data_IF_594191402960
#
_entry.id   IF_594191402960
#
_cell.length_a   1.000
_cell.length_b   1.000
_cell.length_c   1.000
_cell.angle_alpha   90.00
_cell.angle_beta   90.00
_cell.angle_gamma   90.00
#
_symmetry.space_group_name_H-M   'P 1'
#
loop_
_entity.id
_entity.type
_entity.pdbx_description
1 polymer ?
2 non-polymer ?
3 water ?
#
# COMPACT_ATOMS: atom_id res chain seq x y z
N UNK A 3 -20.27 11.51 -16.74
CA UNK A 3 -19.21 12.00 -15.80
C UNK A 3 -19.35 11.28 -14.47
N UNK A 4 -20.57 10.94 -14.11
CA UNK A 4 -20.74 10.14 -12.93
C UNK A 4 -20.01 8.81 -13.09
N UNK A 5 -19.49 8.32 -11.96
CA UNK A 5 -18.99 6.96 -11.89
C UNK A 5 -20.15 5.96 -11.89
N UNK A 6 -19.82 4.67 -12.04
CA UNK A 6 -20.93 3.69 -12.03
C UNK A 6 -21.66 3.61 -10.68
N UNK A 7 -22.94 3.32 -10.71
CA UNK A 7 -23.67 3.05 -9.46
C UNK A 7 -22.92 1.93 -8.68
N UNK A 8 -22.66 2.14 -7.40
CA UNK A 8 -21.99 1.15 -6.57
C UNK A 8 -20.48 1.30 -6.53
N UNK A 9 -19.95 2.29 -7.24
CA UNK A 9 -18.51 2.51 -7.22
C UNK A 9 -18.01 2.73 -5.80
N UNK A 10 -16.89 2.10 -5.43
CA UNK A 10 -16.46 2.11 -4.03
C UNK A 10 -15.49 3.26 -3.71
N UNK A 11 -15.99 4.36 -3.13
CA UNK A 11 -15.16 5.50 -2.70
C UNK A 11 -14.69 5.23 -1.29
N UNK A 12 -13.36 5.28 -1.09
CA UNK A 12 -12.86 4.99 0.25
C UNK A 12 -11.69 5.90 0.64
N UNK A 13 -11.12 5.55 1.79
CA UNK A 13 -9.85 6.16 2.22
C UNK A 13 -9.05 5.05 2.90
N UNK A 14 -7.73 5.21 2.97
CA UNK A 14 -6.82 4.13 3.44
C UNK A 14 -5.89 4.62 4.54
N UNK A 15 -5.50 3.63 5.36
CA UNK A 15 -4.48 3.81 6.43
C UNK A 15 -3.64 2.53 6.47
N UNK A 16 -2.64 2.48 7.36
CA UNK A 16 -1.99 1.23 7.71
C UNK A 16 -1.80 1.21 9.25
N UNK A 17 -1.58 -0.03 9.78
CA UNK A 17 -1.57 -0.22 11.21
C UNK A 17 -0.42 0.47 11.91
N UNK A 18 0.82 0.27 11.45
CA UNK A 18 1.93 0.93 12.15
C UNK A 18 1.80 2.46 12.03
N UNK A 19 1.22 2.96 10.92
CA UNK A 19 1.24 4.40 10.72
C UNK A 19 0.19 5.13 11.58
N UNK A 20 -0.84 4.42 12.07
CA UNK A 20 -1.91 5.13 12.84
C UNK A 20 -2.15 4.60 14.26
N UNK A 21 -1.88 3.32 14.53
CA UNK A 21 -2.48 2.69 15.73
C UNK A 21 -1.93 3.16 17.06
N UNK A 22 -0.61 3.37 17.16
CA UNK A 22 0.01 3.48 18.49
C UNK A 22 -0.19 2.24 19.33
N UNK A 23 -0.38 2.45 20.64
CA UNK A 23 -0.53 1.29 21.55
C UNK A 23 0.48 0.16 21.24
N UNK A 24 1.75 0.55 21.07
CA UNK A 24 2.74 -0.36 20.43
C UNK A 24 3.12 -1.54 21.33
N UNK A 25 2.92 -1.41 22.65
CA UNK A 25 3.31 -2.45 23.61
C UNK A 25 2.14 -2.80 24.53
N UNK A 26 0.90 -2.63 24.07
CA UNK A 26 -0.27 -2.82 24.90
C UNK A 26 -0.99 -4.08 24.49
N UNK A 27 -1.76 -4.63 25.43
CA UNK A 27 -2.65 -5.78 25.15
C UNK A 27 -1.91 -6.98 24.57
N UNK A 28 -0.68 -7.17 24.99
CA UNK A 28 0.01 -8.38 24.59
C UNK A 28 0.68 -8.28 23.21
N UNK A 29 0.58 -7.13 22.58
CA UNK A 29 1.17 -7.00 21.22
C UNK A 29 2.67 -7.24 21.29
N UNK A 30 3.21 -8.01 20.34
CA UNK A 30 4.65 -8.22 20.24
C UNK A 30 5.37 -7.12 19.50
N UNK A 31 6.71 -7.05 19.61
CA UNK A 31 7.49 -6.11 18.86
C UNK A 31 7.47 -6.43 17.38
N UNK A 32 7.35 -5.40 16.53
CA UNK A 32 7.55 -5.61 15.08
C UNK A 32 8.91 -5.09 14.70
N UNK A 33 9.30 -5.38 13.49
CA UNK A 33 10.54 -4.82 12.93
C UNK A 33 10.53 -3.28 12.91
N UNK A 34 9.34 -2.67 12.82
CA UNK A 34 9.27 -1.20 12.82
C UNK A 34 9.32 -0.63 14.24
N UNK A 35 8.84 -1.35 15.26
CA UNK A 35 9.15 -0.90 16.64
C UNK A 35 10.67 -0.88 16.83
N UNK A 36 11.39 -1.93 16.40
CA UNK A 36 12.86 -2.00 16.58
C UNK A 36 13.52 -0.90 15.75
N UNK A 37 13.09 -0.80 14.50
CA UNK A 37 13.72 0.14 13.53
C UNK A 37 13.67 1.60 14.03
N UNK A 38 12.53 1.99 14.56
CA UNK A 38 12.32 3.35 15.06
C UNK A 38 13.08 3.63 16.38
N UNK A 39 13.70 2.59 17.00
CA UNK A 39 14.51 2.89 18.16
C UNK A 39 15.94 3.14 17.75
N UNK A 40 16.28 2.95 16.49
CA UNK A 40 17.63 3.17 15.98
C UNK A 40 17.88 4.66 15.76
N UNK A 41 18.80 5.27 16.53
CA UNK A 41 19.06 6.69 16.32
C UNK A 41 19.53 6.96 14.87
N UNK A 42 19.04 8.05 14.29
CA UNK A 42 19.35 8.44 12.91
C UNK A 42 18.48 7.89 11.79
N UNK A 43 17.68 6.87 12.06
CA UNK A 43 16.87 6.24 10.96
C UNK A 43 15.63 7.07 10.60
N UNK A 44 15.07 7.80 11.57
CA UNK A 44 13.79 8.51 11.36
C UNK A 44 13.95 10.01 11.66
N UNK A 45 13.45 10.84 10.76
CA UNK A 45 13.43 12.29 10.98
C UNK A 45 12.86 12.63 12.34
N UNK A 46 13.53 13.58 13.02
CA UNK A 46 13.07 14.09 14.31
C UNK A 46 13.09 13.03 15.40
N UNK A 47 13.66 11.84 15.13
CA UNK A 47 13.62 10.76 16.12
C UNK A 47 12.19 10.24 16.39
N UNK A 48 11.30 10.39 15.39
CA UNK A 48 9.89 10.07 15.55
C UNK A 48 9.70 8.51 15.53
N UNK A 49 8.55 8.05 16.06
CA UNK A 49 8.21 6.66 15.98
C UNK A 49 6.72 6.51 15.85
N UNK A 50 6.25 5.28 15.62
CA UNK A 50 4.83 4.95 15.73
C UNK A 50 4.37 4.54 17.12
N UNK A 51 5.11 4.87 18.19
CA UNK A 51 4.69 4.44 19.53
C UNK A 51 3.27 4.90 19.87
N UNK A 52 2.94 6.16 19.49
CA UNK A 52 1.58 6.69 19.71
C UNK A 52 0.87 6.94 18.38
N UNK A 53 1.54 7.58 17.43
CA UNK A 53 0.90 7.87 16.12
C UNK A 53 -0.43 8.59 16.34
N UNK A 54 -1.50 8.09 15.69
CA UNK A 54 -2.80 8.72 15.80
C UNK A 54 -3.58 8.15 16.95
N UNK A 55 -2.97 7.25 17.76
CA UNK A 55 -3.64 6.64 18.93
C UNK A 55 -4.93 5.99 18.48
N UNK A 56 -4.97 5.45 17.25
CA UNK A 56 -6.22 4.89 16.69
C UNK A 56 -6.65 3.56 17.34
N UNK A 57 -5.72 2.76 17.85
CA UNK A 57 -6.13 1.52 18.56
C UNK A 57 -7.11 1.91 19.69
N UNK A 58 -6.80 2.98 20.44
CA UNK A 58 -7.75 3.50 21.43
C UNK A 58 -8.86 4.33 20.87
N UNK A 59 -8.59 5.11 19.80
CA UNK A 59 -9.59 6.10 19.39
C UNK A 59 -10.39 5.70 18.14
N UNK A 60 -10.39 4.41 17.84
CA UNK A 60 -10.98 3.93 16.58
C UNK A 60 -12.46 4.31 16.42
N UNK A 61 -13.23 4.43 17.52
CA UNK A 61 -14.64 4.83 17.37
C UNK A 61 -14.78 6.26 16.91
N UNK A 62 -13.90 7.14 17.39
CA UNK A 62 -13.92 8.54 16.84
C UNK A 62 -13.63 8.51 15.35
N UNK A 63 -12.70 7.65 14.94
CA UNK A 63 -12.28 7.63 13.51
C UNK A 63 -13.39 7.02 12.66
N UNK A 64 -14.10 5.99 13.19
CA UNK A 64 -15.27 5.41 12.51
C UNK A 64 -16.31 6.53 12.27
N UNK A 65 -16.56 7.37 13.26
CA UNK A 65 -17.55 8.41 13.03
C UNK A 65 -17.08 9.43 11.98
N UNK A 66 -15.76 9.73 11.94
CA UNK A 66 -15.26 10.62 10.87
C UNK A 66 -15.51 9.96 9.51
N UNK A 67 -15.28 8.65 9.39
CA UNK A 67 -15.50 7.98 8.10
C UNK A 67 -16.96 8.10 7.75
N UNK A 68 -17.86 7.89 8.75
CA UNK A 68 -19.30 8.01 8.46
C UNK A 68 -19.65 9.49 8.05
N UNK A 69 -19.05 10.52 8.72
CA UNK A 69 -19.32 11.93 8.37
C UNK A 69 -18.98 12.18 6.89
N UNK A 70 -17.96 11.50 6.33
CA UNK A 70 -17.55 11.73 4.94
C UNK A 70 -18.42 10.95 3.95
N UNK A 71 -19.18 9.96 4.46
CA UNK A 71 -19.97 9.12 3.55
C UNK A 71 -19.10 8.04 2.86
N UNK A 72 -17.95 7.66 3.47
CA UNK A 72 -17.12 6.60 2.80
C UNK A 72 -17.94 5.35 2.53
N UNK A 73 -17.74 4.80 1.34
CA UNK A 73 -18.39 3.52 1.02
C UNK A 73 -17.55 2.32 1.51
N UNK A 74 -16.25 2.58 1.75
CA UNK A 74 -15.31 1.50 2.04
C UNK A 74 -14.12 2.15 2.77
N UNK A 75 -13.37 1.34 3.54
CA UNK A 75 -12.24 1.82 4.28
C UNK A 75 -11.19 0.71 4.24
N UNK A 76 -9.98 1.07 3.80
CA UNK A 76 -8.83 0.16 3.74
C UNK A 76 -7.91 0.39 4.93
N UNK A 77 -7.70 -0.68 5.68
CA UNK A 77 -6.77 -0.63 6.78
C UNK A 77 -5.85 -1.82 6.67
N UNK A 78 -4.81 -1.87 7.47
CA UNK A 78 -3.96 -3.09 7.59
C UNK A 78 -4.05 -3.64 8.99
N UNK A 79 -3.73 -4.94 9.06
CA UNK A 79 -3.74 -5.69 10.28
C UNK A 79 -2.29 -5.81 10.79
N UNK A 80 -2.06 -5.47 12.07
CA UNK A 80 -0.75 -5.59 12.68
C UNK A 80 -0.52 -7.08 13.01
N UNK A 81 0.28 -7.77 12.20
CA UNK A 81 0.52 -9.19 12.48
C UNK A 81 1.01 -9.40 13.92
N UNK A 82 1.84 -8.49 14.44
CA UNK A 82 2.39 -8.69 15.80
C UNK A 82 1.34 -8.55 16.91
N UNK A 83 0.16 -7.95 16.64
CA UNK A 83 -0.97 -8.00 17.58
C UNK A 83 -1.61 -9.37 17.60
N UNK A 84 -1.48 -10.11 16.48
CA UNK A 84 -2.17 -11.39 16.34
C UNK A 84 -1.25 -12.54 16.79
N UNK A 85 0.03 -12.52 16.38
CA UNK A 85 1.01 -13.53 16.82
C UNK A 85 2.19 -12.72 17.35
N UNK A 86 2.18 -12.44 18.67
CA UNK A 86 3.21 -11.58 19.25
C UNK A 86 4.59 -12.27 19.30
N UNK A 87 4.64 -13.60 19.26
CA UNK A 87 5.92 -14.25 19.57
C UNK A 87 6.08 -15.61 18.84
N UNK A 88 7.25 -16.22 18.99
CA UNK A 88 7.54 -17.43 18.23
C UNK A 88 6.77 -18.67 18.68
N UNK A 89 5.93 -18.62 19.73
CA UNK A 89 5.03 -19.74 20.02
C UNK A 89 3.98 -19.91 18.93
N UNK A 90 3.76 -18.85 18.15
CA UNK A 90 2.75 -18.83 17.06
C UNK A 90 1.32 -18.76 17.65
N UNK A 91 1.17 -18.69 18.98
CA UNK A 91 -0.18 -18.67 19.58
C UNK A 91 -0.88 -17.37 19.23
N UNK A 92 -2.20 -17.43 19.08
CA UNK A 92 -3.00 -16.28 18.70
C UNK A 92 -3.24 -15.41 19.95
N UNK A 93 -2.93 -14.14 19.87
CA UNK A 93 -3.33 -13.17 20.90
C UNK A 93 -4.79 -12.74 20.69
N UNK A 94 -5.65 -13.08 21.64
CA UNK A 94 -7.06 -12.87 21.45
C UNK A 94 -7.46 -11.42 21.57
N UNK A 95 -6.77 -10.67 22.43
CA UNK A 95 -7.00 -9.20 22.51
C UNK A 95 -6.73 -8.53 21.17
N UNK A 96 -5.63 -8.89 20.56
CA UNK A 96 -5.31 -8.27 19.26
C UNK A 96 -6.32 -8.60 18.21
N UNK A 97 -6.70 -9.88 18.12
CA UNK A 97 -7.74 -10.29 17.16
C UNK A 97 -9.08 -9.57 17.45
N UNK A 98 -9.41 -9.43 18.74
CA UNK A 98 -10.67 -8.76 19.11
C UNK A 98 -10.72 -7.29 18.65
N UNK A 99 -9.59 -6.60 18.66
CA UNK A 99 -9.58 -5.24 18.13
C UNK A 99 -10.08 -5.22 16.69
N UNK A 100 -9.53 -6.07 15.82
CA UNK A 100 -9.96 -6.03 14.42
C UNK A 100 -11.39 -6.51 14.28
N UNK A 101 -11.83 -7.46 15.10
CA UNK A 101 -13.25 -7.82 15.06
C UNK A 101 -14.12 -6.59 15.38
N UNK A 102 -13.74 -5.83 16.43
CA UNK A 102 -14.56 -4.65 16.83
C UNK A 102 -14.49 -3.56 15.74
N UNK A 103 -13.32 -3.34 15.13
CA UNK A 103 -13.21 -2.40 14.02
C UNK A 103 -14.16 -2.80 12.89
N UNK A 104 -14.09 -4.05 12.45
CA UNK A 104 -14.87 -4.53 11.29
C UNK A 104 -16.39 -4.47 11.62
N UNK A 105 -16.76 -4.86 12.86
CA UNK A 105 -18.16 -4.70 13.29
C UNK A 105 -18.59 -3.24 13.22
N UNK A 106 -17.70 -2.32 13.61
CA UNK A 106 -18.05 -0.89 13.56
C UNK A 106 -18.18 -0.39 12.14
N UNK A 107 -17.36 -0.87 11.22
CA UNK A 107 -17.50 -0.49 9.80
C UNK A 107 -18.82 -0.95 9.24
N UNK A 108 -19.17 -2.21 9.46
CA UNK A 108 -20.50 -2.65 9.01
C UNK A 108 -21.68 -1.90 9.62
N UNK A 109 -21.56 -1.55 10.92
CA UNK A 109 -22.62 -0.81 11.59
C UNK A 109 -22.87 0.50 10.86
N UNK A 110 -21.83 1.07 10.26
CA UNK A 110 -21.95 2.35 9.56
C UNK A 110 -22.04 2.22 8.00
N UNK A 111 -22.31 0.99 7.52
CA UNK A 111 -22.40 0.65 6.10
C UNK A 111 -21.16 1.00 5.31
N UNK A 112 -20.02 0.72 5.93
CA UNK A 112 -18.69 0.94 5.29
C UNK A 112 -18.08 -0.46 5.04
N UNK A 113 -17.73 -0.74 3.78
CA UNK A 113 -17.21 -2.08 3.39
C UNK A 113 -15.74 -2.16 3.81
N UNK A 114 -15.35 -3.13 4.63
CA UNK A 114 -13.93 -3.31 5.00
C UNK A 114 -13.06 -3.86 3.85
N UNK A 115 -11.90 -3.21 3.66
CA UNK A 115 -10.82 -3.84 2.91
C UNK A 115 -9.65 -3.98 3.88
N UNK A 116 -9.14 -5.20 4.05
CA UNK A 116 -8.02 -5.41 5.01
C UNK A 116 -6.77 -5.83 4.25
N UNK A 117 -5.66 -5.14 4.52
CA UNK A 117 -4.37 -5.54 4.07
C UNK A 117 -3.69 -6.38 5.14
N UNK A 118 -3.27 -7.61 4.81
CA UNK A 118 -2.67 -8.51 5.83
C UNK A 118 -1.27 -8.06 6.17
N UNK A 119 -0.49 -7.61 5.16
CA UNK A 119 0.90 -7.18 5.39
C UNK A 119 1.17 -5.81 4.85
N UNK A 120 1.32 -4.82 5.76
CA UNK A 120 1.70 -3.47 5.34
C UNK A 120 2.97 -3.14 6.20
N UNK A 121 3.93 -4.09 6.14
CA UNK A 121 5.35 -3.83 6.44
C UNK A 121 5.78 -4.09 7.87
N UNK A 122 4.81 -4.20 8.78
CA UNK A 122 5.16 -4.34 10.20
C UNK A 122 5.27 -5.85 10.58
N UNK A 123 6.28 -6.48 9.96
CA UNK A 123 6.56 -7.90 10.24
C UNK A 123 6.83 -8.11 11.76
N UNK A 124 6.29 -9.17 12.38
CA UNK A 124 6.69 -9.42 13.78
C UNK A 124 8.16 -9.70 13.88
N UNK A 125 8.79 -9.14 14.95
CA UNK A 125 10.24 -9.42 15.14
C UNK A 125 10.51 -10.96 15.25
N UNK A 126 9.59 -11.74 15.76
CA UNK A 126 9.84 -13.22 15.83
C UNK A 126 9.99 -13.82 14.46
N UNK A 127 9.30 -13.32 13.44
CA UNK A 127 9.46 -13.86 12.08
C UNK A 127 10.83 -13.42 11.53
N UNK A 128 11.21 -12.16 11.81
CA UNK A 128 12.52 -11.67 11.44
C UNK A 128 13.65 -12.54 12.12
N UNK A 129 13.41 -12.93 13.37
CA UNK A 129 14.36 -13.78 14.10
C UNK A 129 14.54 -15.15 13.38
N UNK A 130 13.51 -15.58 12.65
CA UNK A 130 13.51 -16.86 11.89
C UNK A 130 13.85 -16.63 10.42
N UNK A 131 14.49 -15.49 10.13
CA UNK A 131 15.04 -15.15 8.82
C UNK A 131 14.26 -14.11 8.01
N UNK A 132 13.05 -13.75 8.47
CA UNK A 132 12.26 -12.79 7.76
C UNK A 132 12.08 -13.19 6.29
N UNK A 133 11.96 -12.23 5.39
CA UNK A 133 11.66 -12.58 3.99
C UNK A 133 12.85 -13.23 3.23
N UNK A 134 14.02 -13.26 3.85
CA UNK A 134 15.10 -14.07 3.27
C UNK A 134 14.78 -15.57 3.35
N UNK A 135 13.99 -15.98 4.33
CA UNK A 135 13.68 -17.40 4.51
C UNK A 135 12.40 -17.77 3.79
N UNK A 136 12.48 -18.84 3.01
CA UNK A 136 11.36 -19.42 2.36
C UNK A 136 10.21 -19.75 3.36
N UNK A 137 10.62 -20.18 4.56
CA UNK A 137 9.65 -20.57 5.62
C UNK A 137 8.73 -19.42 6.04
N UNK A 138 9.18 -18.17 5.82
CA UNK A 138 8.30 -17.05 6.14
C UNK A 138 7.04 -17.01 5.27
N UNK A 139 7.07 -17.59 4.08
CA UNK A 139 5.88 -17.73 3.27
C UNK A 139 4.88 -18.62 3.94
N UNK A 140 5.36 -19.69 4.61
CA UNK A 140 4.41 -20.56 5.32
C UNK A 140 3.92 -19.87 6.59
N UNK A 141 4.79 -19.15 7.32
CA UNK A 141 4.26 -18.35 8.47
C UNK A 141 3.17 -17.38 8.02
N UNK A 142 3.40 -16.69 6.90
CA UNK A 142 2.43 -15.71 6.45
C UNK A 142 1.10 -16.44 6.04
N UNK A 143 1.19 -17.63 5.43
CA UNK A 143 -0.04 -18.38 5.13
C UNK A 143 -0.79 -18.82 6.37
N UNK A 144 -0.05 -19.19 7.45
CA UNK A 144 -0.70 -19.57 8.69
C UNK A 144 -1.42 -18.35 9.32
N UNK A 145 -0.74 -17.20 9.34
CA UNK A 145 -1.35 -15.93 9.82
C UNK A 145 -2.60 -15.63 8.99
N UNK A 146 -2.50 -15.70 7.65
CA UNK A 146 -3.67 -15.46 6.76
C UNK A 146 -4.78 -16.44 7.12
N UNK A 147 -4.46 -17.74 7.25
CA UNK A 147 -5.51 -18.70 7.52
C UNK A 147 -6.24 -18.32 8.86
N UNK A 148 -5.47 -17.96 9.91
CA UNK A 148 -6.12 -17.57 11.17
C UNK A 148 -7.05 -16.35 10.99
N UNK A 149 -6.61 -15.31 10.27
CA UNK A 149 -7.43 -14.12 10.11
C UNK A 149 -8.63 -14.38 9.21
N UNK A 150 -8.48 -15.18 8.15
CA UNK A 150 -9.61 -15.44 7.23
C UNK A 150 -10.58 -16.43 7.89
N UNK A 151 -10.08 -17.35 8.72
CA UNK A 151 -11.01 -18.21 9.49
C UNK A 151 -11.81 -17.35 10.47
N UNK A 152 -11.17 -16.34 11.07
CA UNK A 152 -11.83 -15.51 12.11
C UNK A 152 -12.80 -14.50 11.55
N UNK A 153 -12.44 -13.89 10.41
CA UNK A 153 -13.12 -12.65 9.91
C UNK A 153 -13.49 -12.72 8.43
N UNK A 154 -13.24 -13.86 7.77
CA UNK A 154 -13.38 -13.92 6.29
C UNK A 154 -14.66 -13.42 5.76
N UNK A 155 -15.76 -13.92 6.30
CA UNK A 155 -16.99 -13.46 5.65
C UNK A 155 -17.52 -12.16 6.22
N UNK A 156 -16.67 -11.46 6.99
CA UNK A 156 -16.99 -10.09 7.43
C UNK A 156 -16.08 -9.08 6.72
N UNK A 157 -15.08 -9.57 5.96
CA UNK A 157 -14.21 -8.61 5.24
C UNK A 157 -14.30 -9.03 3.78
N UNK A 158 -15.02 -8.23 2.96
CA UNK A 158 -15.31 -8.68 1.62
C UNK A 158 -14.11 -8.51 0.69
N UNK A 159 -13.13 -7.69 1.09
CA UNK A 159 -11.96 -7.46 0.21
C UNK A 159 -10.68 -7.60 1.05
N UNK A 160 -9.86 -8.55 0.70
CA UNK A 160 -8.58 -8.80 1.37
C UNK A 160 -7.45 -8.53 0.39
N UNK A 161 -6.38 -7.92 0.90
CA UNK A 161 -5.11 -7.78 0.21
C UNK A 161 -4.04 -8.52 0.94
N UNK A 162 -3.23 -9.31 0.24
CA UNK A 162 -2.13 -10.02 0.92
C UNK A 162 -0.99 -9.05 1.33
N UNK A 163 -0.25 -8.58 0.32
CA UNK A 163 0.84 -7.61 0.49
C UNK A 163 0.48 -6.23 0.01
N UNK A 164 1.06 -5.26 0.71
CA UNK A 164 1.14 -3.88 0.23
C UNK A 164 2.55 -3.64 -0.30
N UNK A 165 2.63 -3.26 -1.56
CA UNK A 165 3.92 -2.72 -2.12
C UNK A 165 5.14 -3.63 -1.82
N UNK A 166 5.13 -4.86 -2.33
CA UNK A 166 6.33 -5.74 -2.14
C UNK A 166 7.59 -5.10 -2.79
N UNK A 167 7.45 -4.29 -3.82
CA UNK A 167 8.63 -3.64 -4.43
C UNK A 167 9.32 -2.75 -3.41
N UNK A 168 8.52 -2.03 -2.57
CA UNK A 168 9.11 -1.11 -1.62
C UNK A 168 9.81 -1.90 -0.51
N UNK A 169 9.18 -3.02 -0.06
CA UNK A 169 9.85 -3.87 0.91
C UNK A 169 11.20 -4.34 0.36
N UNK A 170 11.25 -4.76 -0.93
CA UNK A 170 12.54 -5.19 -1.52
C UNK A 170 13.54 -3.99 -1.55
N UNK A 171 13.16 -2.88 -2.14
CA UNK A 171 14.10 -1.81 -2.39
C UNK A 171 14.50 -1.05 -1.12
N UNK A 172 13.50 -0.61 -0.38
CA UNK A 172 13.76 0.16 0.81
C UNK A 172 14.28 -0.70 1.95
N UNK A 173 13.79 -1.94 2.06
CA UNK A 173 14.10 -2.80 3.19
C UNK A 173 15.39 -3.57 3.03
N UNK A 174 15.77 -3.87 1.79
CA UNK A 174 16.96 -4.77 1.54
C UNK A 174 18.00 -4.17 0.60
N UNK A 175 17.62 -3.26 -0.32
CA UNK A 175 18.61 -2.61 -1.20
C UNK A 175 19.26 -1.45 -0.52
N UNK A 176 18.44 -0.58 0.05
CA UNK A 176 18.90 0.76 0.48
C UNK A 176 18.98 0.87 1.97
N UNK A 177 18.34 -0.05 2.68
CA UNK A 177 18.34 0.03 4.14
C UNK A 177 17.59 1.22 4.75
N UNK A 178 16.74 1.87 3.97
CA UNK A 178 16.02 3.05 4.43
C UNK A 178 14.81 2.69 5.37
N UNK A 179 14.22 1.51 5.16
CA UNK A 179 13.07 1.01 5.92
C UNK A 179 13.49 -0.31 6.57
N UNK A 180 12.74 -0.69 7.60
CA UNK A 180 12.96 -1.97 8.27
C UNK A 180 12.94 -3.13 7.27
N UNK A 181 13.80 -4.16 7.46
CA UNK A 181 14.71 -4.34 8.61
C UNK A 181 16.10 -3.66 8.36
N UNK A 182 16.23 -2.79 7.34
CA UNK A 182 17.44 -1.98 7.18
C UNK A 182 18.62 -2.66 6.52
N UNK A 183 18.40 -3.68 5.69
CA UNK A 183 19.55 -4.36 5.03
C UNK A 183 19.90 -3.53 3.81
N UNK A 184 21.15 -3.67 3.42
CA UNK A 184 21.73 -2.88 2.37
C UNK A 184 22.58 -3.78 1.46
N UNK A 185 21.92 -4.70 0.77
CA UNK A 185 22.61 -5.67 -0.07
C UNK A 185 21.74 -5.92 -1.26
N UNK A 186 21.97 -5.16 -2.35
CA UNK A 186 21.16 -5.29 -3.59
C UNK A 186 21.04 -6.70 -4.12
N UNK A 187 22.03 -7.57 -3.86
CA UNK A 187 21.99 -8.92 -4.39
C UNK A 187 20.91 -9.77 -3.78
N UNK A 188 20.32 -9.32 -2.64
CA UNK A 188 19.25 -10.06 -1.95
C UNK A 188 17.85 -9.83 -2.56
N UNK A 189 17.72 -8.84 -3.47
CA UNK A 189 16.35 -8.40 -3.89
C UNK A 189 15.55 -9.50 -4.54
N UNK A 190 16.16 -10.31 -5.38
CA UNK A 190 15.41 -11.32 -6.04
C UNK A 190 14.89 -12.43 -5.09
N UNK A 191 15.78 -12.87 -4.19
CA UNK A 191 15.40 -13.83 -3.17
C UNK A 191 14.20 -13.30 -2.36
N UNK A 192 14.29 -12.02 -1.95
CA UNK A 192 13.21 -11.46 -1.14
C UNK A 192 11.93 -11.38 -2.01
N UNK A 193 12.03 -10.84 -3.23
CA UNK A 193 10.87 -10.72 -4.14
C UNK A 193 10.18 -12.11 -4.26
N UNK A 194 10.96 -13.17 -4.50
CA UNK A 194 10.37 -14.50 -4.66
C UNK A 194 9.62 -14.97 -3.42
N UNK A 195 10.21 -14.71 -2.24
CA UNK A 195 9.51 -15.15 -1.03
C UNK A 195 8.31 -14.29 -0.73
N UNK A 196 8.35 -13.00 -1.07
CA UNK A 196 7.13 -12.19 -0.93
C UNK A 196 6.04 -12.80 -1.84
N UNK A 197 6.36 -13.03 -3.12
CA UNK A 197 5.41 -13.64 -4.05
C UNK A 197 4.90 -15.01 -3.60
N UNK A 198 5.82 -15.86 -3.18
CA UNK A 198 5.45 -17.19 -2.66
C UNK A 198 4.48 -17.03 -1.47
N UNK A 199 4.74 -16.07 -0.57
CA UNK A 199 3.87 -15.84 0.58
C UNK A 199 2.48 -15.42 0.13
N UNK A 200 2.40 -14.54 -0.89
CA UNK A 200 1.11 -14.18 -1.47
C UNK A 200 0.42 -15.41 -2.04
N UNK A 201 1.15 -16.25 -2.76
CA UNK A 201 0.54 -17.46 -3.35
C UNK A 201 0.01 -18.40 -2.28
N UNK A 202 0.79 -18.63 -1.24
CA UNK A 202 0.39 -19.57 -0.18
C UNK A 202 -0.75 -18.99 0.63
N UNK A 203 -0.79 -17.67 0.82
CA UNK A 203 -1.90 -17.03 1.51
C UNK A 203 -3.18 -17.15 0.66
N UNK A 204 -3.05 -16.93 -0.66
CA UNK A 204 -4.17 -17.09 -1.57
C UNK A 204 -4.70 -18.53 -1.55
N UNK A 205 -3.83 -19.55 -1.53
CA UNK A 205 -4.30 -20.96 -1.36
C UNK A 205 -5.08 -21.12 -0.05
N UNK A 206 -4.63 -20.51 1.03
CA UNK A 206 -5.36 -20.64 2.28
C UNK A 206 -6.72 -19.97 2.23
N UNK A 207 -6.78 -18.84 1.56
CA UNK A 207 -8.05 -18.15 1.33
C UNK A 207 -8.99 -19.01 0.47
N UNK A 208 -8.49 -19.57 -0.63
CA UNK A 208 -9.38 -20.42 -1.46
C UNK A 208 -9.88 -21.66 -0.70
N UNK A 209 -9.02 -22.19 0.16
CA UNK A 209 -9.46 -23.38 0.89
C UNK A 209 -10.56 -23.06 1.90
N UNK A 210 -10.50 -21.88 2.52
CA UNK A 210 -11.59 -21.41 3.41
C UNK A 210 -12.82 -20.91 2.68
N UNK A 211 -12.60 -20.38 1.47
CA UNK A 211 -13.68 -19.92 0.60
C UNK A 211 -14.74 -19.08 1.33
N UNK A 212 -14.35 -17.97 2.00
CA UNK A 212 -15.31 -17.21 2.79
C UNK A 212 -16.43 -16.58 1.90
N UNK A 213 -17.68 -16.66 2.38
CA UNK A 213 -18.83 -16.17 1.66
C UNK A 213 -18.75 -14.69 1.29
N UNK A 214 -18.89 -14.40 -0.01
CA UNK A 214 -18.94 -13.01 -0.47
C UNK A 214 -17.61 -12.25 -0.48
N UNK A 215 -16.52 -12.96 -0.23
CA UNK A 215 -15.21 -12.31 -0.05
C UNK A 215 -14.28 -12.56 -1.24
N UNK A 216 -13.36 -11.61 -1.44
CA UNK A 216 -12.42 -11.66 -2.56
C UNK A 216 -11.02 -11.32 -2.05
N UNK A 217 -10.00 -11.83 -2.75
CA UNK A 217 -8.61 -11.55 -2.33
C UNK A 217 -7.77 -11.13 -3.53
N UNK A 218 -6.92 -10.14 -3.28
CA UNK A 218 -5.97 -9.67 -4.25
C UNK A 218 -4.67 -9.25 -3.58
N UNK A 219 -3.91 -8.42 -4.29
CA UNK A 219 -2.60 -7.95 -3.80
C UNK A 219 -2.45 -6.52 -4.26
N UNK A 220 -1.75 -5.66 -3.49
CA UNK A 220 -1.55 -4.25 -3.85
C UNK A 220 -0.11 -4.02 -4.27
N UNK A 221 0.04 -3.46 -5.48
CA UNK A 221 1.36 -3.15 -6.00
C UNK A 221 1.45 -1.66 -6.24
N UNK A 222 2.63 -1.06 -6.03
CA UNK A 222 2.84 0.37 -6.43
C UNK A 222 3.59 0.38 -7.80
N UNK A 223 3.37 1.50 -8.46
CA UNK A 223 3.90 1.70 -9.78
C UNK A 223 4.33 3.15 -9.96
N UNK A 224 5.33 3.38 -10.80
CA UNK A 224 5.62 4.73 -11.28
C UNK A 224 5.60 4.67 -12.79
N UNK A 225 4.61 5.33 -13.41
CA UNK A 225 4.51 5.33 -14.87
C UNK A 225 5.83 5.93 -15.39
N UNK A 226 6.46 5.29 -16.41
CA UNK A 226 7.76 5.71 -16.91
C UNK A 226 7.58 6.48 -18.21
N UNK A 227 8.24 7.64 -18.25
CA UNK A 227 8.25 8.40 -19.55
C UNK A 227 9.73 8.68 -19.87
N UNK A 228 10.16 8.41 -21.11
CA UNK A 228 11.55 8.83 -21.47
C UNK A 228 11.63 10.37 -21.53
N UNK A 229 12.83 10.90 -21.21
CA UNK A 229 13.00 12.35 -21.24
C UNK A 229 13.04 12.96 -22.68
N UNK A 230 13.24 12.14 -23.70
CA UNK A 230 13.32 12.64 -25.07
C UNK A 230 12.79 11.52 -25.98
N UNK A 231 12.71 11.82 -27.27
CA UNK A 231 12.32 10.88 -28.32
C UNK A 231 13.47 10.03 -28.83
N UNK A 232 14.66 10.19 -28.26
CA UNK A 232 15.85 9.51 -28.79
C UNK A 232 15.76 8.02 -28.50
N UNK A 233 16.18 7.18 -29.45
CA UNK A 233 16.06 5.71 -29.30
C UNK A 233 16.69 5.21 -28.00
N UNK A 234 17.87 5.71 -27.58
CA UNK A 234 18.48 5.19 -26.39
C UNK A 234 17.62 5.49 -25.12
N UNK A 235 17.00 6.67 -25.11
CA UNK A 235 16.12 7.03 -23.97
C UNK A 235 14.87 6.15 -23.99
N UNK A 236 14.31 5.92 -25.19
CA UNK A 236 13.16 5.02 -25.31
C UNK A 236 13.49 3.63 -24.81
N UNK A 237 14.67 3.13 -25.19
CA UNK A 237 15.07 1.79 -24.72
C UNK A 237 15.24 1.76 -23.21
N UNK A 238 15.88 2.78 -22.65
CA UNK A 238 16.10 2.84 -21.18
C UNK A 238 14.76 2.89 -20.47
N UNK A 239 13.80 3.67 -20.99
CA UNK A 239 12.49 3.76 -20.40
C UNK A 239 11.74 2.40 -20.47
N UNK A 240 11.91 1.65 -21.54
CA UNK A 240 11.25 0.31 -21.63
C UNK A 240 11.82 -0.66 -20.64
N UNK A 241 13.12 -0.64 -20.49
CA UNK A 241 13.82 -1.52 -19.54
C UNK A 241 13.40 -1.13 -18.10
N UNK A 242 13.32 0.19 -17.83
CA UNK A 242 12.99 0.67 -16.46
C UNK A 242 11.50 0.27 -16.19
N UNK A 243 10.62 0.41 -17.18
CA UNK A 243 9.22 0.01 -16.98
C UNK A 243 9.14 -1.51 -16.61
N UNK A 244 9.86 -2.35 -17.35
CA UNK A 244 9.77 -3.81 -17.12
C UNK A 244 10.17 -4.12 -15.69
N UNK A 245 11.25 -3.49 -15.20
CA UNK A 245 11.72 -3.74 -13.84
C UNK A 245 10.87 -3.06 -12.79
N UNK A 246 10.74 -1.75 -12.90
CA UNK A 246 10.07 -0.98 -11.90
C UNK A 246 8.60 -1.37 -11.77
N UNK A 247 7.91 -1.57 -12.90
CA UNK A 247 6.43 -1.77 -12.89
C UNK A 247 5.98 -3.19 -13.10
N UNK A 248 6.82 -4.06 -13.68
CA UNK A 248 6.37 -5.42 -14.01
C UNK A 248 7.11 -6.53 -13.23
N UNK A 249 7.97 -6.18 -12.27
CA UNK A 249 8.76 -7.19 -11.56
C UNK A 249 7.75 -8.19 -10.90
N UNK A 250 6.68 -7.68 -10.26
CA UNK A 250 5.70 -8.53 -9.61
C UNK A 250 4.53 -8.93 -10.53
N UNK A 251 4.06 -8.00 -11.39
CA UNK A 251 2.90 -8.35 -12.22
C UNK A 251 3.22 -9.48 -13.18
N UNK A 252 4.46 -9.54 -13.72
CA UNK A 252 4.74 -10.59 -14.73
C UNK A 252 4.60 -12.02 -14.09
N UNK A 253 5.20 -12.29 -12.90
CA UNK A 253 5.03 -13.62 -12.29
C UNK A 253 3.61 -13.83 -11.76
N UNK A 254 2.95 -12.76 -11.26
CA UNK A 254 1.61 -12.94 -10.75
C UNK A 254 0.64 -13.36 -11.87
N UNK A 255 0.74 -12.74 -13.06
CA UNK A 255 -0.20 -13.04 -14.10
C UNK A 255 0.28 -14.12 -15.06
N UNK A 256 1.57 -14.09 -15.43
CA UNK A 256 2.10 -14.98 -16.47
C UNK A 256 2.91 -16.14 -15.89
N UNK A 257 3.22 -16.17 -14.59
CA UNK A 257 3.91 -17.33 -14.00
C UNK A 257 5.38 -17.43 -14.41
N UNK A 258 5.97 -16.33 -14.83
CA UNK A 258 7.41 -16.26 -15.13
C UNK A 258 7.92 -14.89 -14.67
N UNK A 259 9.21 -14.84 -14.33
CA UNK A 259 9.91 -13.58 -14.13
C UNK A 259 10.31 -13.00 -15.49
N UNK A 260 10.25 -11.68 -15.63
CA UNK A 260 10.70 -11.11 -16.87
C UNK A 260 12.23 -11.07 -16.99
N UNK A 261 12.69 -10.76 -18.20
CA UNK A 261 14.18 -10.74 -18.43
C UNK A 261 14.88 -9.65 -17.64
N UNK A 262 14.25 -8.49 -17.48
CA UNK A 262 14.92 -7.41 -16.73
C UNK A 262 15.17 -7.87 -15.26
N UNK A 263 14.21 -8.62 -14.72
CA UNK A 263 14.29 -9.12 -13.36
C UNK A 263 15.39 -10.18 -13.22
N UNK A 264 15.39 -11.16 -14.15
CA UNK A 264 16.43 -12.22 -14.13
C UNK A 264 17.83 -11.65 -14.37
N UNK A 265 17.94 -10.60 -15.18
CA UNK A 265 19.26 -9.95 -15.37
C UNK A 265 19.68 -9.21 -14.09
N UNK A 266 18.72 -8.53 -13.43
CA UNK A 266 19.03 -7.82 -12.21
C UNK A 266 19.45 -8.75 -11.07
N UNK A 267 18.83 -9.92 -10.98
CA UNK A 267 19.07 -10.92 -9.90
C UNK A 267 19.39 -12.29 -10.53
N UNK A 268 20.64 -12.45 -11.02
CA UNK A 268 20.96 -13.71 -11.74
C UNK A 268 20.75 -15.00 -10.92
N UNK A 269 20.86 -14.93 -9.60
CA UNK A 269 20.58 -16.09 -8.76
C UNK A 269 19.14 -16.40 -8.42
N UNK A 270 18.22 -15.61 -8.96
CA UNK A 270 16.80 -15.85 -8.66
C UNK A 270 16.33 -17.32 -8.90
N UNK A 271 16.76 -17.97 -10.02
CA UNK A 271 16.26 -19.32 -10.23
C UNK A 271 16.60 -20.34 -9.16
N UNK A 272 17.64 -20.05 -8.36
CA UNK A 272 18.02 -20.97 -7.26
C UNK A 272 16.94 -21.06 -6.17
N UNK A 273 16.04 -20.05 -6.11
CA UNK A 273 15.01 -20.01 -5.04
C UNK A 273 13.69 -20.56 -5.49
N UNK A 274 13.60 -20.90 -6.78
CA UNK A 274 12.35 -21.33 -7.37
C UNK A 274 12.20 -22.86 -7.30
N UNK A 275 11.31 -23.32 -6.45
CA UNK A 275 11.00 -24.76 -6.35
C UNK A 275 10.00 -25.15 -7.44
N UNK A 276 9.86 -26.46 -7.72
CA UNK A 276 9.07 -26.84 -8.91
C UNK A 276 7.61 -26.37 -9.02
N UNK A 277 6.94 -26.19 -7.90
CA UNK A 277 5.52 -25.76 -7.97
C UNK A 277 5.35 -24.24 -7.70
N UNK A 278 6.44 -23.55 -7.45
CA UNK A 278 6.31 -22.18 -6.92
C UNK A 278 5.69 -21.25 -7.96
N UNK A 279 6.09 -21.30 -9.24
CA UNK A 279 5.49 -20.33 -10.21
C UNK A 279 4.00 -20.56 -10.43
N UNK A 280 3.51 -21.82 -10.36
CA UNK A 280 2.12 -22.08 -10.42
C UNK A 280 1.38 -21.53 -9.22
N UNK A 281 1.95 -21.74 -8.03
CA UNK A 281 1.38 -21.21 -6.78
C UNK A 281 1.26 -19.68 -6.85
N UNK A 282 2.35 -19.04 -7.31
CA UNK A 282 2.42 -17.58 -7.32
C UNK A 282 1.39 -16.98 -8.28
N UNK A 283 1.12 -17.70 -9.40
CA UNK A 283 0.30 -17.17 -10.47
C UNK A 283 -1.13 -17.70 -10.48
N UNK A 284 -1.54 -18.38 -9.40
CA UNK A 284 -2.94 -18.76 -9.29
C UNK A 284 -3.84 -17.49 -9.33
N UNK A 285 -5.02 -17.60 -9.89
CA UNK A 285 -5.76 -16.34 -10.17
C UNK A 285 -6.17 -15.52 -8.94
N UNK A 286 -5.91 -14.23 -8.99
CA UNK A 286 -6.39 -13.25 -7.95
C UNK A 286 -7.75 -12.69 -8.36
N UNK A 287 -8.51 -12.22 -7.36
CA UNK A 287 -9.82 -11.68 -7.65
C UNK A 287 -9.72 -10.21 -8.19
N UNK A 288 -8.73 -9.48 -7.72
CA UNK A 288 -8.55 -8.09 -8.13
C UNK A 288 -7.10 -7.68 -7.92
N UNK A 289 -6.71 -6.59 -8.59
CA UNK A 289 -5.41 -5.98 -8.34
C UNK A 289 -5.60 -4.64 -7.66
N UNK A 290 -4.84 -4.42 -6.58
CA UNK A 290 -4.80 -3.09 -5.95
C UNK A 290 -3.64 -2.32 -6.57
N UNK A 291 -3.94 -1.12 -7.01
CA UNK A 291 -2.94 -0.25 -7.60
C UNK A 291 -2.68 0.97 -6.67
N UNK A 292 -1.41 1.17 -6.31
CA UNK A 292 -0.97 2.42 -5.62
C UNK A 292 -0.17 3.28 -6.56
N UNK A 293 -0.55 4.55 -6.66
CA UNK A 293 0.16 5.46 -7.58
C UNK A 293 0.17 6.83 -6.96
N UNK A 294 1.31 7.51 -7.08
CA UNK A 294 1.51 8.87 -6.64
C UNK A 294 2.13 9.73 -7.73
N UNK A 295 3.09 9.15 -8.47
CA UNK A 295 3.96 10.00 -9.35
C UNK A 295 4.62 9.14 -10.43
N UNK A 296 4.91 9.77 -11.60
CA UNK A 296 5.67 9.08 -12.67
C UNK A 296 7.18 9.19 -12.34
N UNK A 297 7.96 8.48 -13.15
CA UNK A 297 9.42 8.61 -13.17
C UNK A 297 9.83 8.93 -14.59
N UNK A 298 10.80 9.85 -14.71
CA UNK A 298 11.28 10.29 -16.02
C UNK A 298 12.69 9.77 -16.18
N UNK A 299 12.95 9.09 -17.30
CA UNK A 299 14.23 8.35 -17.43
C UNK A 299 14.99 8.67 -18.70
N UNK A 300 16.29 8.64 -18.57
CA UNK A 300 17.17 8.76 -19.77
C UNK A 300 18.20 7.65 -19.76
N UNK A 301 18.79 7.40 -20.92
CA UNK A 301 19.86 6.46 -21.01
C UNK A 301 21.13 7.08 -20.43
N UNK A 302 22.05 6.21 -20.01
CA UNK A 302 23.34 6.64 -19.48
C UNK A 302 24.36 5.69 -20.06
N UNK A 303 25.63 6.15 -20.22
CA UNK A 303 26.69 5.14 -20.50
C UNK A 303 27.13 4.30 -19.28
N UNK A 304 27.07 4.86 -18.07
CA UNK A 304 27.45 4.14 -16.84
C UNK A 304 26.42 3.07 -16.55
N UNK A 305 26.85 1.90 -16.01
CA UNK A 305 25.81 0.95 -15.52
C UNK A 305 24.94 1.61 -14.42
N UNK A 306 23.66 1.20 -14.31
CA UNK A 306 23.08 0.15 -15.17
C UNK A 306 22.43 0.67 -16.47
N UNK A 307 22.91 1.80 -16.99
CA UNK A 307 22.48 2.32 -18.31
C UNK A 307 21.22 3.15 -18.27
N UNK A 308 20.74 3.44 -17.06
CA UNK A 308 19.46 4.13 -16.84
C UNK A 308 19.71 5.17 -15.79
N UNK A 309 19.21 6.37 -16.05
CA UNK A 309 19.27 7.47 -15.06
C UNK A 309 17.85 8.01 -14.86
N UNK A 310 17.39 8.12 -13.62
CA UNK A 310 16.11 8.77 -13.31
C UNK A 310 16.37 10.25 -13.15
N UNK A 311 15.61 11.07 -13.86
CA UNK A 311 15.82 12.51 -13.83
C UNK A 311 14.80 13.17 -12.91
N UNK A 312 15.30 13.92 -11.95
CA UNK A 312 14.43 14.60 -10.98
C UNK A 312 13.68 15.80 -11.60
N UNK A 313 12.47 16.03 -11.10
CA UNK A 313 11.63 17.06 -11.59
C UNK A 313 11.50 18.08 -10.42
N UNK A 314 11.65 19.36 -10.69
CA UNK A 314 11.59 20.37 -9.61
C UNK A 314 10.20 20.90 -9.35
N UNK A 315 9.35 20.86 -10.37
CA UNK A 315 7.96 21.37 -10.32
C UNK A 315 7.15 20.69 -11.45
N UNK A 316 5.84 20.46 -11.29
CA UNK A 316 5.09 20.64 -10.02
C UNK A 316 5.25 19.42 -9.12
N UNK A 317 5.55 19.65 -7.83
CA UNK A 317 5.78 18.56 -6.90
C UNK A 317 5.04 18.76 -5.59
N UNK A 318 4.92 17.66 -4.86
CA UNK A 318 4.32 17.72 -3.54
C UNK A 318 5.42 18.00 -2.54
N UNK A 319 5.09 18.02 -1.25
CA UNK A 319 6.11 18.18 -0.17
C UNK A 319 7.06 17.02 -0.11
N UNK A 320 6.73 15.86 -0.72
CA UNK A 320 7.71 14.74 -0.85
C UNK A 320 8.71 14.94 -1.98
N UNK A 321 8.47 15.95 -2.81
CA UNK A 321 9.28 16.16 -4.06
C UNK A 321 8.82 15.25 -5.19
N UNK A 322 7.62 14.70 -5.07
CA UNK A 322 7.04 13.75 -6.04
C UNK A 322 6.24 14.50 -7.08
N UNK A 323 6.59 14.30 -8.36
CA UNK A 323 5.90 15.01 -9.43
C UNK A 323 4.39 14.74 -9.49
N UNK A 324 3.63 15.81 -9.67
CA UNK A 324 2.18 15.73 -9.84
C UNK A 324 1.86 15.63 -11.34
N UNK A 325 1.36 14.48 -11.76
CA UNK A 325 1.04 14.24 -13.17
C UNK A 325 -0.10 13.25 -13.29
N UNK A 326 -1.31 13.77 -13.19
CA UNK A 326 -2.44 12.83 -13.17
C UNK A 326 -2.52 11.96 -14.42
N UNK A 327 -2.04 12.44 -15.59
CA UNK A 327 -2.07 11.58 -16.77
C UNK A 327 -1.26 10.28 -16.53
N UNK A 328 -0.30 10.29 -15.60
CA UNK A 328 0.47 9.06 -15.25
C UNK A 328 -0.47 8.01 -14.70
N UNK A 329 -1.54 8.39 -13.97
CA UNK A 329 -2.48 7.37 -13.46
C UNK A 329 -3.30 6.77 -14.57
N UNK A 330 -3.78 7.61 -15.47
CA UNK A 330 -4.52 7.14 -16.67
C UNK A 330 -3.63 6.14 -17.46
N UNK A 331 -2.38 6.54 -17.78
CA UNK A 331 -1.51 5.71 -18.61
C UNK A 331 -1.18 4.38 -17.90
N UNK A 332 -0.98 4.46 -16.58
CA UNK A 332 -0.68 3.24 -15.79
C UNK A 332 -1.87 2.28 -15.90
N UNK A 333 -3.09 2.75 -15.66
CA UNK A 333 -4.23 1.88 -15.65
C UNK A 333 -4.49 1.28 -17.04
N UNK A 334 -4.36 2.10 -18.07
CA UNK A 334 -4.57 1.58 -19.46
C UNK A 334 -3.50 0.55 -19.80
N UNK A 335 -2.25 0.81 -19.37
CA UNK A 335 -1.14 -0.11 -19.70
C UNK A 335 -1.28 -1.48 -19.02
N UNK A 336 -1.65 -1.45 -17.74
CA UNK A 336 -1.88 -2.71 -17.04
C UNK A 336 -2.98 -3.51 -17.77
N UNK A 337 -4.08 -2.83 -18.11
CA UNK A 337 -5.24 -3.47 -18.72
C UNK A 337 -4.89 -4.04 -20.10
N UNK A 338 -4.14 -3.29 -20.90
CA UNK A 338 -3.80 -3.79 -22.26
C UNK A 338 -2.82 -4.95 -22.14
N UNK A 339 -1.85 -4.87 -21.21
CA UNK A 339 -0.81 -5.90 -21.14
C UNK A 339 -1.27 -7.18 -20.48
N UNK A 340 -2.01 -7.07 -19.38
CA UNK A 340 -2.38 -8.21 -18.55
C UNK A 340 -3.86 -8.55 -18.60
N UNK A 341 -4.65 -7.80 -19.39
CA UNK A 341 -6.10 -8.04 -19.51
C UNK A 341 -6.99 -7.19 -18.56
N UNK A 342 -8.28 -7.16 -18.87
CA UNK A 342 -9.24 -6.32 -18.10
C UNK A 342 -9.63 -7.04 -16.79
N UNK A 343 -8.69 -7.09 -15.87
CA UNK A 343 -9.08 -7.62 -14.54
C UNK A 343 -9.54 -6.47 -13.63
N UNK A 344 -10.29 -6.83 -12.58
CA UNK A 344 -10.80 -5.83 -11.65
C UNK A 344 -9.63 -5.10 -10.96
N UNK A 345 -9.72 -3.76 -10.93
CA UNK A 345 -8.71 -2.98 -10.24
C UNK A 345 -9.34 -2.04 -9.24
N UNK A 346 -8.73 -1.96 -8.06
CA UNK A 346 -9.04 -0.87 -7.10
C UNK A 346 -7.82 -0.03 -7.02
N UNK A 347 -7.98 1.29 -7.03
CA UNK A 347 -6.82 2.18 -6.67
C UNK A 347 -6.78 2.19 -5.14
N UNK A 348 -5.86 1.44 -4.57
CA UNK A 348 -5.85 1.24 -3.12
C UNK A 348 -5.03 2.36 -2.39
N UNK A 349 -4.32 3.20 -3.15
CA UNK A 349 -3.70 4.46 -2.62
C UNK A 349 -3.51 5.43 -3.75
N UNK A 350 -3.87 6.69 -3.48
CA UNK A 350 -3.48 7.81 -4.32
C UNK A 350 -3.69 9.04 -3.40
N UNK A 351 -2.77 9.98 -3.40
CA UNK A 351 -2.95 11.16 -2.48
C UNK A 351 -1.65 11.95 -2.52
N UNK A 352 -1.53 12.94 -1.59
CA UNK A 352 -0.37 13.88 -1.65
C UNK A 352 -0.10 14.47 -0.29
N UNK A 353 1.18 14.76 -0.12
CA UNK A 353 1.63 15.50 1.07
C UNK A 353 1.85 16.96 0.75
N UNK A 354 1.26 17.85 1.53
CA UNK A 354 1.50 19.28 1.46
C UNK A 354 1.65 19.77 2.93
N UNK A 355 2.20 20.96 3.05
CA UNK A 355 2.33 21.59 4.34
C UNK A 355 0.99 22.19 4.74
N UNK A 356 0.34 21.51 5.63
CA UNK A 356 -0.97 22.01 6.13
C UNK A 356 -0.75 22.68 7.48
N UNK A 357 -1.51 23.77 7.70
CA UNK A 357 -1.46 24.55 8.93
C UNK A 357 -2.89 25.02 9.21
N UNK A 358 -3.41 24.80 10.42
CA UNK A 358 -4.74 25.42 10.80
C UNK A 358 -4.60 26.94 10.74
N UNK A 359 -5.66 27.60 10.31
CA UNK A 359 -5.75 29.07 10.32
C UNK A 359 -6.14 29.57 11.71
N UNK A 360 -6.27 30.91 11.88
CA UNK A 360 -6.55 31.46 13.23
C UNK A 360 -7.89 30.99 13.80
N UNK A 361 -8.76 30.58 12.88
CA UNK A 361 -10.05 30.08 13.21
C UNK A 361 -10.05 28.55 13.46
N UNK A 362 -8.92 27.91 13.18
CA UNK A 362 -8.81 26.44 13.41
C UNK A 362 -9.14 25.57 12.19
N UNK A 363 -9.44 26.19 11.06
CA UNK A 363 -9.72 25.42 9.82
C UNK A 363 -8.45 25.07 9.07
N UNK A 364 -8.50 23.95 8.37
CA UNK A 364 -7.31 23.52 7.62
C UNK A 364 -7.67 23.53 6.16
N UNK A 365 -7.23 24.55 5.41
CA UNK A 365 -7.59 24.67 3.98
C UNK A 365 -6.41 24.29 3.12
N UNK A 366 -6.58 23.21 2.30
CA UNK A 366 -5.50 22.57 1.57
C UNK A 366 -5.88 22.50 0.10
N UNK A 367 -6.00 23.66 -0.57
CA UNK A 367 -6.40 23.67 -1.99
C UNK A 367 -5.46 22.93 -2.94
N UNK A 368 -4.18 22.82 -2.59
CA UNK A 368 -3.26 22.05 -3.47
C UNK A 368 -3.64 20.56 -3.43
N UNK A 369 -4.07 20.07 -2.26
CA UNK A 369 -4.47 18.67 -2.14
C UNK A 369 -5.79 18.45 -2.93
N UNK A 370 -6.76 19.40 -2.83
CA UNK A 370 -7.96 19.36 -3.63
C UNK A 370 -7.55 19.26 -5.11
N UNK A 371 -6.59 20.10 -5.54
CA UNK A 371 -6.21 20.09 -6.97
C UNK A 371 -5.60 18.73 -7.40
N UNK A 372 -4.81 18.16 -6.50
CA UNK A 372 -4.25 16.82 -6.77
C UNK A 372 -5.39 15.79 -6.95
N UNK A 373 -6.35 15.77 -6.04
CA UNK A 373 -7.40 14.78 -6.21
C UNK A 373 -8.30 15.05 -7.41
N UNK A 374 -8.61 16.32 -7.67
CA UNK A 374 -9.44 16.65 -8.81
C UNK A 374 -8.79 16.10 -10.13
N UNK A 375 -7.48 16.33 -10.29
CA UNK A 375 -6.84 15.82 -11.50
C UNK A 375 -6.78 14.29 -11.55
N UNK A 376 -6.44 13.68 -10.38
CA UNK A 376 -6.28 12.20 -10.38
C UNK A 376 -7.58 11.41 -10.48
N UNK A 377 -8.62 11.88 -9.77
CA UNK A 377 -9.94 11.24 -9.90
C UNK A 377 -10.44 11.45 -11.34
N UNK A 378 -10.14 12.61 -11.95
CA UNK A 378 -10.57 12.79 -13.35
C UNK A 378 -9.84 11.81 -14.28
N UNK A 379 -8.56 11.60 -14.05
CA UNK A 379 -7.79 10.65 -14.89
C UNK A 379 -8.33 9.20 -14.70
N UNK A 380 -8.68 8.86 -13.45
CA UNK A 380 -9.20 7.54 -13.18
C UNK A 380 -10.57 7.38 -13.90
N UNK A 381 -11.38 8.44 -13.93
CA UNK A 381 -12.69 8.33 -14.63
C UNK A 381 -12.48 8.09 -16.10
N UNK A 382 -11.50 8.77 -16.69
CA UNK A 382 -11.19 8.54 -18.15
C UNK A 382 -10.75 7.11 -18.42
N UNK A 383 -9.93 6.57 -17.49
CA UNK A 383 -9.52 5.19 -17.63
C UNK A 383 -10.72 4.23 -17.65
N UNK A 384 -11.62 4.45 -16.72
CA UNK A 384 -12.78 3.61 -16.62
C UNK A 384 -13.62 3.74 -17.93
N UNK A 385 -13.78 4.97 -18.44
CA UNK A 385 -14.55 5.19 -19.68
C UNK A 385 -13.85 4.47 -20.86
N UNK A 386 -12.52 4.39 -20.83
CA UNK A 386 -11.74 3.75 -21.89
C UNK A 386 -11.47 2.26 -21.70
N UNK A 387 -12.14 1.62 -20.74
CA UNK A 387 -12.12 0.18 -20.67
C UNK A 387 -11.39 -0.47 -19.53
N UNK A 388 -10.97 0.31 -18.55
CA UNK A 388 -10.34 -0.28 -17.35
C UNK A 388 -11.49 -0.68 -16.39
N UNK A 389 -11.36 -1.88 -15.82
CA UNK A 389 -12.42 -2.30 -14.88
C UNK A 389 -12.10 -1.76 -13.48
N UNK A 390 -12.24 -0.44 -13.33
CA UNK A 390 -11.96 0.23 -12.05
C UNK A 390 -13.16 0.11 -11.14
N UNK A 391 -12.96 -0.50 -9.96
CA UNK A 391 -14.08 -0.81 -9.06
C UNK A 391 -14.16 0.12 -7.83
N UNK A 392 -13.07 0.84 -7.50
CA UNK A 392 -13.09 1.69 -6.36
C UNK A 392 -11.84 2.54 -6.32
N UNK A 393 -11.82 3.51 -5.41
CA UNK A 393 -10.74 4.49 -5.29
C UNK A 393 -10.62 4.81 -3.81
N UNK A 394 -9.40 4.61 -3.29
CA UNK A 394 -9.07 4.88 -1.85
C UNK A 394 -8.07 6.02 -1.76
N UNK A 395 -8.51 7.15 -1.21
CA UNK A 395 -7.60 8.25 -0.93
C UNK A 395 -6.63 7.85 0.17
N UNK A 396 -5.31 8.04 -0.11
CA UNK A 396 -4.30 7.95 0.97
C UNK A 396 -4.09 9.38 1.46
N UNK A 397 -4.38 9.72 2.70
CA UNK A 397 -4.83 8.86 3.77
C UNK A 397 -6.07 9.45 4.41
N UNK A 398 -6.84 8.60 5.13
CA UNK A 398 -7.84 9.13 6.02
C UNK A 398 -7.29 10.21 6.98
N UNK A 399 -6.14 9.91 7.57
CA UNK A 399 -5.59 10.72 8.66
C UNK A 399 -4.14 11.06 8.35
N UNK A 400 -3.69 12.27 8.71
CA UNK A 400 -2.27 12.50 8.84
C UNK A 400 -1.69 11.42 9.76
N UNK A 401 -0.50 10.91 9.41
CA UNK A 401 0.01 9.79 10.16
C UNK A 401 1.54 9.71 10.13
N UNK A 402 2.09 8.57 10.61
CA UNK A 402 3.55 8.44 10.67
C UNK A 402 4.03 8.04 9.23
N UNK A 403 4.72 8.94 8.54
CA UNK A 403 5.19 8.68 7.19
C UNK A 403 6.61 8.05 7.24
N UNK A 404 6.68 6.88 7.87
CA UNK A 404 7.90 6.05 7.80
C UNK A 404 9.14 6.89 8.16
N UNK A 405 10.20 6.83 7.32
CA UNK A 405 11.46 7.51 7.70
C UNK A 405 11.33 9.06 7.76
N UNK A 406 10.30 9.62 7.15
CA UNK A 406 9.97 11.04 7.28
C UNK A 406 9.27 11.39 8.58
N UNK A 407 8.91 10.37 9.35
CA UNK A 407 8.20 10.66 10.62
C UNK A 407 6.93 11.49 10.40
N UNK A 408 6.68 12.43 11.32
CA UNK A 408 5.47 13.30 11.28
C UNK A 408 5.74 14.60 10.51
N UNK A 409 6.83 14.61 9.72
CA UNK A 409 7.13 15.81 8.93
C UNK A 409 6.26 15.92 7.67
N UNK A 410 5.55 14.86 7.30
CA UNK A 410 4.76 14.84 6.06
C UNK A 410 3.33 14.46 6.40
N UNK A 411 2.39 15.24 5.92
CA UNK A 411 0.97 15.08 6.21
C UNK A 411 0.28 14.68 4.90
N UNK A 412 -0.26 13.47 4.86
CA UNK A 412 -1.03 12.97 3.67
C UNK A 412 -2.52 12.90 3.95
N UNK A 413 -2.98 13.28 5.16
CA UNK A 413 -4.40 13.06 5.50
C UNK A 413 -5.34 13.97 4.73
N UNK A 414 -6.59 13.48 4.54
CA UNK A 414 -7.69 14.45 4.28
C UNK A 414 -8.27 14.97 5.59
N UNK A 415 -7.88 14.34 6.71
CA UNK A 415 -8.23 14.81 8.04
C UNK A 415 -6.92 15.16 8.77
N UNK A 416 -6.87 16.39 9.28
CA UNK A 416 -5.71 16.89 10.03
C UNK A 416 -5.70 16.31 11.44
N UNK A 417 -4.53 15.87 11.88
CA UNK A 417 -4.34 15.42 13.24
C UNK A 417 -3.32 16.28 13.96
N UNK A 418 -3.77 16.87 15.08
CA UNK A 418 -2.85 17.52 16.01
C UNK A 418 -2.24 16.40 16.86
N UNK A 419 -0.97 16.07 16.67
CA UNK A 419 -0.40 14.93 17.35
C UNK A 419 -0.13 15.15 18.84
N UNK A 420 -0.23 16.39 19.30
CA UNK A 420 -0.07 16.70 20.74
C UNK A 420 -1.39 16.43 21.46
N UNK A 421 -2.52 16.80 20.88
CA UNK A 421 -3.79 16.65 21.57
C UNK A 421 -4.67 15.53 21.00
N UNK A 422 -4.28 14.96 19.84
CA UNK A 422 -5.09 13.98 19.06
C UNK A 422 -6.38 14.58 18.48
N UNK A 423 -6.53 15.93 18.47
CA UNK A 423 -7.72 16.47 17.84
C UNK A 423 -7.70 16.27 16.32
N UNK A 424 -8.81 15.78 15.80
CA UNK A 424 -9.00 15.64 14.35
C UNK A 424 -9.84 16.79 13.77
N UNK A 425 -9.43 17.33 12.63
CA UNK A 425 -10.18 18.36 11.96
C UNK A 425 -10.29 17.96 10.48
N UNK A 426 -11.50 17.95 9.93
CA UNK A 426 -11.61 17.68 8.48
C UNK A 426 -10.90 18.84 7.74
N UNK A 427 -10.04 18.52 6.76
CA UNK A 427 -9.47 19.54 5.92
C UNK A 427 -10.44 19.87 4.84
N UNK A 428 -10.20 20.99 4.12
CA UNK A 428 -10.98 21.29 2.90
C UNK A 428 -11.11 20.08 1.95
N UNK A 429 -10.00 19.35 1.77
CA UNK A 429 -10.03 18.19 0.90
C UNK A 429 -11.04 17.12 1.37
N UNK A 430 -11.20 16.92 2.66
CA UNK A 430 -12.22 15.94 3.13
C UNK A 430 -13.66 16.44 2.84
N UNK A 431 -13.86 17.74 3.03
CA UNK A 431 -15.17 18.35 2.70
C UNK A 431 -15.44 18.22 1.20
N UNK A 432 -14.41 18.47 0.39
CA UNK A 432 -14.53 18.32 -1.06
C UNK A 432 -14.81 16.86 -1.47
N UNK A 433 -14.10 15.93 -0.83
CA UNK A 433 -14.25 14.52 -1.17
C UNK A 433 -15.61 13.99 -0.76
N UNK A 434 -16.10 14.44 0.41
CA UNK A 434 -17.49 14.10 0.77
C UNK A 434 -18.44 14.48 -0.35
N UNK A 435 -18.22 15.66 -0.95
CA UNK A 435 -19.12 16.08 -2.04
C UNK A 435 -18.97 15.20 -3.28
N UNK A 436 -17.72 14.82 -3.60
CA UNK A 436 -17.49 13.91 -4.70
C UNK A 436 -18.26 12.57 -4.47
N UNK A 437 -18.14 12.02 -3.27
CA UNK A 437 -18.83 10.77 -2.99
C UNK A 437 -20.38 10.92 -3.16
N UNK A 438 -20.92 11.99 -2.62
CA UNK A 438 -22.34 12.21 -2.68
C UNK A 438 -22.82 12.47 -4.12
N UNK A 439 -21.99 13.09 -4.92
CA UNK A 439 -22.30 13.32 -6.37
C UNK A 439 -21.92 12.10 -7.22
N UNK A 440 -21.24 11.10 -6.63
CA UNK A 440 -20.64 9.98 -7.36
C UNK A 440 -19.78 10.47 -8.54
N UNK A 441 -19.03 11.55 -8.31
CA UNK A 441 -18.15 12.05 -9.37
C UNK A 441 -17.81 13.50 -9.16
N UNK A 442 -16.99 14.02 -10.07
CA UNK A 442 -16.49 15.40 -9.97
C UNK A 442 -17.63 16.37 -10.36
N UNK A 443 -17.58 17.60 -9.81
CA UNK A 443 -18.60 18.70 -10.00
C UNK A 443 -18.95 18.86 -11.47
#
# INVERSE_FOLDING_TARGET
NVKKFPEGFLWGAATSSYQIEGAWNEDGKGESIWDRFTRIPGKIKNGDSGDVACDHYHRYEQDLDLMRQLGLKTYRFSIAWARIQPDSSRQINQRGLDFYRRLVEGLHKRDILPMATLYHWDLPQWVEDEGGWLSRESASRFAEYTHALVAALGDQIPLWVTHNEPMVTVWAGYHMGLFAPGLKDPTLGGRVAHHLLLSHGQALQAFRALSPAGSQMGITLNFNTIYPVSAEPADVEAARRMHSFQNELFLEPLIRGQYNQATLMAYPNLPEFIAPEDMQTISAPIDFLGVNYYNPMRVKSSPQPPGIEVVQVESPVTAMGWEIAPEGLYDLLMGITRTYGKLPIYITENGAAFDDQPDQSGQVNDPQRVGYFQGHIGAARRALADGVDLRGYYAWSLLDNFEWAEGYSKRFGIIYVDFETQQRTLKQSAQWYRDVIANNGLED
#
